data_IF_152870955280
#
_entry.id   IF_152870955280
#
_cell.length_a   1.000
_cell.length_b   1.000
_cell.length_c   1.000
_cell.angle_alpha   90.00
_cell.angle_beta   90.00
_cell.angle_gamma   90.00
#
_symmetry.space_group_name_H-M   'P 1'
#
loop_
_entity.id
_entity.type
_entity.pdbx_description
1 polymer ?
#
# COMPACT_ATOMS: atom_id res chain seq x y z
N UNK A 1 -12.36 5.65 -6.19
CA UNK A 1 -10.90 5.32 -6.59
C UNK A 1 -10.45 4.45 -7.55
N UNK A 2 -9.79 4.31 -7.96
CA UNK A 2 -9.24 3.12 -9.04
C UNK A 2 -8.22 2.78 -8.21
N UNK A 3 -8.08 1.69 -7.57
CA UNK A 3 -6.44 1.10 -6.92
C UNK A 3 -5.43 1.16 -7.92
N UNK A 4 -4.11 1.33 -7.23
CA UNK A 4 -3.52 1.03 -7.80
C UNK A 4 -2.68 -0.13 -8.71
N UNK A 5 -2.91 -0.31 -9.86
CA UNK A 5 -2.53 -1.27 -10.37
C UNK A 5 -1.45 -1.27 -11.24
N UNK A 6 -0.63 -2.32 -11.73
CA UNK A 6 0.62 -2.39 -13.01
C UNK A 6 0.07 -1.95 -14.33
N UNK A 7 0.42 -1.19 -14.93
CA UNK A 7 0.18 -0.59 -16.85
C UNK A 7 -1.06 0.31 -16.64
N UNK A 8 -0.81 1.24 -15.36
CA UNK A 8 -1.86 2.28 -14.99
C UNK A 8 -1.00 3.91 -16.05
N UNK A 9 -1.68 4.56 -15.55
CA UNK A 9 -1.15 6.12 -16.88
C UNK A 9 -1.11 6.86 -15.93
N UNK A 10 -0.94 6.98 -14.42
CA UNK A 10 -0.66 7.42 -13.80
C UNK A 10 0.95 8.29 -13.50
N UNK A 11 0.95 9.19 -12.85
CA UNK A 11 2.64 9.72 -12.94
C UNK A 11 3.75 10.07 -11.69
N UNK A 12 4.18 9.02 -11.22
CA UNK A 12 4.78 7.94 -11.81
C UNK A 12 3.77 6.92 -12.26
N UNK A 13 3.86 6.12 -13.06
CA UNK A 13 2.79 4.68 -13.03
C UNK A 13 3.60 4.00 -11.67
N UNK A 14 2.10 3.43 -11.17
CA UNK A 14 2.44 2.32 -10.27
C UNK A 14 3.29 0.75 -11.07
N UNK A 15 4.16 0.64 -10.51
CA UNK A 15 5.07 -0.44 -10.59
C UNK A 15 5.40 -1.53 -9.34
N UNK A 16 4.38 -2.76 -9.17
CA UNK A 16 5.28 -3.22 -8.04
C UNK A 16 4.82 -4.51 -8.26
N UNK A 17 5.84 -5.29 -7.80
CA UNK A 17 6.30 -6.74 -7.77
C UNK A 17 4.37 -7.97 -7.32
N UNK A 18 4.57 -7.49 -6.15
CA UNK A 18 3.71 -8.01 -5.04
C UNK A 18 1.98 -7.48 -4.88
N UNK A 19 1.39 -7.87 -4.45
CA UNK A 19 0.13 -7.60 -4.50
C UNK A 19 -0.32 -6.58 -2.93
N UNK A 20 -1.82 -6.47 -2.85
CA UNK A 20 -2.44 -5.61 -1.20
C UNK A 20 -3.84 -6.58 -1.47
N UNK A 21 -4.29 -6.45 -0.23
CA UNK A 21 -5.47 -6.09 0.62
C UNK A 21 -5.80 -4.82 0.90
N UNK A 22 -7.35 -4.66 0.78
CA UNK A 22 -7.50 -3.49 1.95
C UNK A 22 -7.73 -4.31 3.03
N UNK A 23 -7.20 -3.50 4.07
CA UNK A 23 -7.19 -4.09 5.04
C UNK A 23 -7.91 -3.50 6.42
N UNK A 24 -8.42 -1.59 5.48
CA UNK A 24 -9.17 -0.98 6.56
C UNK A 24 -10.15 -0.23 5.49
N UNK A 25 -11.31 -0.07 5.74
CA UNK A 25 -12.08 1.17 4.94
C UNK A 25 -12.99 2.37 6.05
N UNK A 26 -12.51 3.60 6.48
CA UNK A 26 -12.80 4.17 7.68
C UNK A 26 -13.32 5.52 7.52
N UNK A 27 -14.01 5.72 8.00
CA UNK A 27 -14.34 7.33 8.01
C UNK A 27 -14.86 8.22 9.28
N UNK A 28 -15.08 9.35 9.24
CA UNK A 28 -15.49 9.87 10.71
C UNK A 28 -17.03 10.44 11.14
N UNK A 29 -18.11 10.19 9.83
CA UNK A 29 -19.20 10.32 10.30
C UNK A 29 -20.14 9.91 9.41
N UNK A 30 -20.14 8.42 9.02
CA UNK A 30 -21.30 7.23 8.88
C UNK A 30 -21.30 7.41 7.21
N UNK A 31 -19.70 7.39 6.70
CA UNK A 31 -19.66 7.17 5.27
C UNK A 31 -20.03 5.62 4.91
N UNK A 32 -20.10 5.46 3.77
CA UNK A 32 -20.73 4.44 3.35
C UNK A 32 -19.70 4.06 1.99
N UNK A 33 -19.42 2.75 1.57
CA UNK A 33 -18.73 2.45 1.29
C UNK A 33 -18.82 1.20 0.51
N UNK A 34 -18.75 1.35 -0.99
CA UNK A 34 -18.56 0.66 -1.76
C UNK A 34 -17.36 -0.22 -2.65
N UNK A 35 -17.19 -1.57 -2.91
CA UNK A 35 -16.17 -2.03 -3.57
C UNK A 35 -16.93 -2.29 -5.15
N UNK A 36 -15.76 -2.56 -6.32
CA UNK A 36 -15.61 -3.22 -7.64
C UNK A 36 -15.27 -4.43 -7.26
N UNK A 37 -15.23 -5.15 -8.41
CA UNK A 37 -13.92 -6.05 -9.17
C UNK A 37 -14.39 -6.15 -10.59
N UNK A 38 -14.99 -5.13 -11.27
CA UNK A 38 -14.94 -5.08 -12.73
C UNK A 38 -13.39 -4.44 -13.03
N UNK A 39 -12.98 -4.80 -14.34
CA UNK A 39 -11.80 -4.88 -15.10
C UNK A 39 -11.57 -3.22 -14.24
N UNK A 40 -10.01 -2.61 -14.05
CA UNK A 40 -9.94 -1.20 -14.26
C UNK A 40 -10.44 -0.07 -15.23
N UNK A 41 -10.07 -0.59 -16.40
CA UNK A 41 -10.03 0.15 -17.74
C UNK A 41 -11.88 0.15 -18.00
N UNK A 42 -12.60 -0.28 -17.53
CA UNK A 42 -14.10 0.33 -17.28
C UNK A 42 -14.41 1.31 -16.61
N UNK A 43 -13.70 1.35 -15.39
CA UNK A 43 -14.39 1.84 -14.37
C UNK A 43 -14.09 3.65 -14.52
N UNK A 44 -15.47 4.22 -14.60
CA UNK A 44 -15.71 5.80 -14.72
C UNK A 44 -14.99 6.47 -13.79
N UNK A 45 -14.00 7.14 -13.83
CA UNK A 45 -13.82 8.11 -12.74
C UNK A 45 -14.87 9.77 -12.44
N UNK A 46 -15.98 9.41 -12.82
CA UNK A 46 -17.46 10.37 -12.62
C UNK A 46 -18.24 9.41 -11.98
N UNK A 47 -18.43 9.71 -10.68
CA UNK A 47 -19.47 8.32 -9.86
C UNK A 47 -20.58 8.32 -10.39
N UNK A 48 -20.63 9.33 -10.64
CA UNK A 48 -22.52 9.87 -10.84
C UNK A 48 -22.97 9.05 -12.39
N UNK A 49 -22.12 8.55 -13.30
CA UNK A 49 -22.38 8.32 -13.97
C UNK A 49 -22.75 6.39 -13.88
N UNK A 50 -21.86 5.91 -12.28
CA UNK A 50 -22.12 4.70 -12.04
C UNK A 50 -22.40 3.26 -13.21
N UNK A 51 -21.44 3.27 -14.18
CA UNK A 51 -21.34 2.28 -15.09
C UNK A 51 -20.94 0.96 -15.00
N UNK A 52 -21.13 0.70 -13.68
CA UNK A 52 -20.38 -0.53 -12.93
C UNK A 52 -21.14 -1.34 -11.95
N UNK A 53 -20.60 -2.84 -11.25
CA UNK A 53 -21.32 -3.25 -9.95
C UNK A 53 -20.24 -2.65 -9.14
N UNK A 54 -21.33 -1.88 -8.18
CA UNK A 54 -20.71 -1.53 -6.88
C UNK A 54 -21.33 -2.67 -5.77
N UNK A 55 -20.54 -2.69 -4.97
CA UNK A 55 -21.09 -4.04 -3.58
C UNK A 55 -20.67 -3.34 -2.80
N UNK A 56 -21.92 -3.01 -1.73
CA UNK A 56 -21.69 -2.63 -0.30
C UNK A 56 -20.63 -3.63 0.51
N UNK A 57 -19.46 -2.65 0.69
CA UNK A 57 -18.14 -2.91 1.93
C UNK A 57 -18.68 -2.97 3.12
N UNK A 58 -18.83 -4.71 3.39
CA UNK A 58 -18.18 -5.63 4.65
C UNK A 58 -16.96 -6.01 4.42
N UNK A 59 -16.02 -6.15 5.79
CA UNK A 59 -14.67 -6.88 5.60
C UNK A 59 -14.72 -8.65 5.08
N UNK A 60 -15.82 -8.75 5.85
CA UNK A 60 -16.63 -10.18 5.29
C UNK A 60 -17.03 -10.63 3.98
N UNK A 61 -17.48 -9.70 3.31
CA UNK A 61 -17.58 -9.58 1.88
C UNK A 61 -16.71 -9.53 0.87
N UNK A 62 -15.96 -8.38 1.27
CA UNK A 62 -14.35 -8.00 0.49
C UNK A 62 -13.23 -8.78 0.42
N UNK A 63 -13.56 -10.37 1.55
CA UNK A 63 -12.68 -10.93 1.87
C UNK A 63 -12.11 -11.84 0.28
N UNK A 64 -11.13 -12.10 0.10
CA UNK A 64 -10.41 -13.00 -1.27
C UNK A 64 -11.17 -12.33 -2.67
N UNK A 65 -11.79 -11.21 -2.56
CA UNK A 65 -11.70 -10.76 -4.02
C UNK A 65 -10.61 -9.86 -4.40
N UNK A 66 -10.89 -10.01 -5.45
CA UNK A 66 -9.64 -8.74 -6.41
C UNK A 66 -10.21 -7.37 -6.70
N UNK A 67 -10.36 -6.49 -6.09
CA UNK A 67 -11.16 -5.19 -5.88
C UNK A 67 -10.34 -4.58 -6.53
N UNK A 68 -10.88 -3.80 -7.57
CA UNK A 68 -9.92 -2.87 -8.83
C UNK A 68 -10.41 -1.30 -8.48
N UNK A 69 -11.66 -1.16 -7.73
CA UNK A 69 -11.93 0.16 -6.82
C UNK A 69 -13.15 0.46 -6.00
N UNK A 70 -12.85 1.49 -5.46
CA UNK A 70 -13.80 1.53 -4.32
C UNK A 70 -14.66 2.83 -4.71
N UNK A 71 -15.72 3.42 -3.88
CA UNK A 71 -16.51 3.73 -4.44
C UNK A 71 -17.54 4.60 -2.55
N UNK A 72 -17.11 5.84 -2.58
CA UNK A 72 -17.61 6.28 -0.93
C UNK A 72 -18.42 7.58 -1.26
N UNK A 73 -19.26 7.16 -0.51
CA UNK A 73 -20.66 8.08 -0.42
C UNK A 73 -20.45 9.08 1.21
N UNK A 74 -19.80 9.54 1.05
CA UNK A 74 -19.74 10.78 2.05
C UNK A 74 -20.59 10.97 2.31
N UNK A 75 -21.35 11.57 3.65
CA UNK A 75 -22.15 12.79 4.31
C UNK A 75 -21.77 14.20 3.70
N UNK A 76 -23.18 14.80 3.60
CA UNK A 76 -23.35 16.16 2.97
C UNK A 76 -22.12 16.96 3.90
N UNK A 77 -20.90 17.65 3.77
CA UNK A 77 -20.39 18.62 4.70
C UNK A 77 -21.19 19.89 4.96
N UNK A 78 -21.33 19.96 5.77
CA UNK A 78 -22.02 21.10 7.01
C UNK A 78 -20.78 22.05 6.72
N UNK A 79 -21.18 23.72 7.29
CA UNK A 79 -20.57 24.92 7.24
C UNK A 79 -19.42 24.47 9.25
N UNK A 80 -20.28 23.63 9.10
CA UNK A 80 -19.30 23.42 10.79
C UNK A 80 -18.48 22.00 10.47
N UNK A 81 -18.51 21.12 9.80
CA UNK A 81 -17.37 20.27 9.29
C UNK A 81 -15.70 21.31 8.66
N UNK A 82 -14.99 20.97 9.55
CA UNK A 82 -13.44 21.74 9.26
C UNK A 82 -12.73 20.57 8.28
N UNK A 83 -12.40 19.35 8.19
CA UNK A 83 -12.74 18.58 7.31
C UNK A 83 -13.27 17.53 7.46
N UNK A 84 -13.51 16.35 6.73
CA UNK A 84 -14.21 14.85 6.75
C UNK A 84 -12.88 14.21 6.17
N UNK A 85 -12.51 13.43 6.97
CA UNK A 85 -11.47 12.65 7.04
C UNK A 85 -11.76 10.87 6.44
N UNK A 86 -11.70 10.43 5.32
CA UNK A 86 -11.64 8.86 4.51
C UNK A 86 -10.47 8.16 4.58
N UNK A 87 -10.01 6.98 5.28
CA UNK A 87 -9.00 6.45 5.48
C UNK A 87 -9.37 5.11 4.68
N UNK A 88 -8.27 4.91 3.81
CA UNK A 88 -8.02 3.50 2.96
C UNK A 88 -6.77 2.74 3.09
N UNK A 89 -7.01 1.96 3.92
CA UNK A 89 -5.26 1.14 4.28
C UNK A 89 -5.30 -0.33 3.36
N UNK A 90 -4.19 0.06 2.59
CA UNK A 90 -3.91 -0.97 2.02
C UNK A 90 -2.90 -2.25 3.05
N UNK A 91 -3.24 -3.19 2.49
CA UNK A 91 -2.01 -4.21 3.42
C UNK A 91 -1.16 -4.90 2.26
N UNK A 92 0.14 -4.48 1.32
CA UNK A 92 0.87 -4.92 0.65
C UNK A 92 1.67 -6.05 1.08
N UNK A 93 1.73 -7.43 -0.11
CA UNK A 93 2.42 -8.33 0.60
C UNK A 93 3.18 -8.76 -1.07
N UNK A 94 3.97 -8.93 -0.39
CA UNK A 94 5.68 -10.06 -1.24
C UNK A 94 5.82 -8.79 -2.40
N UNK A 95 5.86 -7.55 -1.72
CA UNK A 95 6.60 -6.32 -2.60
C UNK A 95 8.14 -6.40 -2.22
N UNK A 96 8.33 -5.56 -3.05
CA UNK A 96 10.38 -5.35 -3.42
C UNK A 96 10.79 -4.11 -3.15
N UNK A 97 12.02 -4.17 -2.48
CA UNK A 97 12.33 -2.00 -2.62
C UNK A 97 12.45 -1.98 -3.92
N UNK A 98 12.04 -0.71 -4.02
CA UNK A 98 12.05 0.51 -5.50
C UNK A 98 10.14 -0.10 -5.91
N UNK A 99 9.29 -1.16 -5.61
CA UNK A 99 8.08 -0.73 -5.66
C UNK A 99 7.17 0.34 -5.47
N UNK A 100 6.62 0.52 -6.49
CA UNK A 100 5.59 2.18 -6.91
C UNK A 100 4.51 1.78 -6.86
N UNK A 101 3.31 2.47 -6.09
CA UNK A 101 1.98 2.65 -5.72
C UNK A 101 1.48 3.62 -5.80
N UNK A 102 0.98 4.12 -7.06
CA UNK A 102 0.69 6.00 -7.22
C UNK A 102 -0.70 5.85 -6.72
N UNK A 103 -1.50 6.89 -6.30
CA UNK A 103 -3.08 6.21 -6.06
C UNK A 103 -3.40 7.77 -6.51
N UNK A 104 -4.62 8.72 -6.93
CA UNK A 104 -5.15 9.85 -6.21
C UNK A 104 -6.80 9.28 -6.28
N UNK A 105 -7.78 10.28 -6.23
CA UNK A 105 -8.91 10.22 -6.35
C UNK A 105 -9.75 11.20 -7.29
N UNK A 106 -11.16 10.86 -7.34
CA UNK A 106 -11.98 11.63 -8.17
C UNK A 106 -13.24 11.56 -7.57
N UNK A 107 -14.07 12.50 -7.31
CA UNK A 107 -15.39 12.68 -6.76
C UNK A 107 -16.18 13.93 -7.14
N UNK A 108 -17.52 13.66 -7.09
CA UNK A 108 -18.29 14.81 -6.75
C UNK A 108 -19.04 15.71 -5.85
N UNK A 109 -19.20 16.83 -5.65
CA UNK A 109 -19.63 17.23 -4.72
C UNK A 109 -20.17 18.19 -4.90
N UNK A 110 -21.76 18.49 -4.47
CA UNK A 110 -23.10 19.04 -4.71
C UNK A 110 -22.63 20.66 -5.09
N UNK A 111 -22.94 21.03 -5.95
CA UNK A 111 -22.97 22.34 -6.34
C UNK A 111 -21.64 22.72 -6.62
N UNK A 112 -20.92 21.67 -7.25
CA UNK A 112 -19.94 21.69 -7.94
C UNK A 112 -19.96 21.23 -9.16
N UNK A 113 -20.24 22.02 -10.50
CA UNK A 113 -20.47 21.38 -11.67
C UNK A 113 -19.02 20.80 -12.42
N UNK A 114 -17.32 21.16 -12.20
CA UNK A 114 -16.66 20.29 -12.32
C UNK A 114 -16.39 18.96 -11.50
N UNK A 115 -16.12 18.01 -11.62
CA UNK A 115 -15.52 16.62 -11.27
C UNK A 115 -14.44 17.13 -10.44
N UNK A 116 -13.88 16.73 -9.19
CA UNK A 116 -12.91 17.11 -8.53
C UNK A 116 -11.77 15.85 -8.70
N UNK A 117 -10.43 16.10 -9.17
CA UNK A 117 -9.46 15.35 -9.26
C UNK A 117 -8.42 15.90 -8.11
N UNK A 118 -7.78 14.83 -7.55
CA UNK A 118 -6.73 14.77 -6.48
C UNK A 118 -5.41 14.77 -7.70
N UNK A 119 -4.21 15.17 -7.15
CA UNK A 119 -2.79 15.15 -7.86
C UNK A 119 -3.00 13.34 -7.49
N UNK A 120 -1.62 12.65 -8.70
CA UNK A 120 -1.26 11.67 -8.42
C UNK A 120 0.14 11.51 -6.88
N UNK A 121 -0.20 10.77 -6.23
CA UNK A 121 0.99 10.61 -4.80
C UNK A 121 1.56 8.83 -5.17
N UNK A 122 2.60 9.41 -5.40
CA UNK A 122 2.95 7.95 -5.25
C UNK A 122 3.54 7.56 -3.94
N UNK A 123 3.84 6.46 -3.82
CA UNK A 123 4.59 5.61 -2.34
C UNK A 123 5.72 4.48 -3.15
N UNK A 124 6.75 5.07 -2.42
CA UNK A 124 7.82 4.05 -2.77
C UNK A 124 8.30 3.00 -1.73
N UNK A 125 8.07 1.97 -1.76
CA UNK A 125 8.31 0.87 -0.98
C UNK A 125 10.12 0.95 -0.92
N UNK A 126 10.45 1.26 0.18
CA UNK A 126 11.98 1.22 0.85
C UNK A 126 12.19 -0.41 1.44
N UNK A 127 13.40 -0.85 0.43
CA UNK A 127 14.02 -1.62 1.32
C UNK A 127 14.96 -1.25 2.46
N UNK A 128 15.33 -2.02 3.25
CA UNK A 128 16.31 -2.14 4.20
C UNK A 128 16.80 -3.43 4.25
N UNK A 129 18.88 -3.10 4.39
CA UNK A 129 19.29 -4.63 4.23
C UNK A 129 19.87 -4.27 5.55
N UNK A 130 20.40 -5.39 6.20
CA UNK A 130 21.52 -5.63 7.29
C UNK A 130 22.31 -6.76 6.99
N UNK A 131 23.53 -6.65 7.27
CA UNK A 131 24.52 -7.42 7.24
C UNK A 131 26.09 -7.15 7.57
N UNK A 132 26.95 -7.87 7.60
CA UNK A 132 28.57 -7.79 7.80
C UNK A 132 29.41 -8.99 7.93
N UNK A 133 30.57 -8.15 7.96
CA UNK A 133 31.56 -9.56 7.98
C UNK A 133 31.39 -10.56 9.80
N UNK A 134 31.88 -11.85 9.66
CA UNK A 134 31.80 -12.54 11.01
C UNK A 134 33.83 -12.92 10.42
N UNK A 135 34.44 -12.27 11.76
CA UNK A 135 36.05 -12.45 11.34
C UNK A 135 36.58 -13.08 12.90
N UNK A 136 37.58 -13.56 12.66
CA UNK A 136 37.73 -13.78 13.93
C UNK A 136 39.19 -12.63 14.56
N UNK A 137 38.71 -12.16 15.61
CA UNK A 137 39.08 -11.20 16.62
C UNK A 137 40.48 -12.03 17.45
N UNK A 138 41.63 -12.02 16.47
CA UNK A 138 42.75 -12.34 17.11
C UNK A 138 43.42 -11.86 18.53
N UNK A 139 42.92 -10.21 18.77
CA UNK A 139 43.51 -10.01 19.87
C UNK A 139 42.65 -9.02 20.57
N UNK A 140 41.39 -9.53 20.84
CA UNK A 140 40.15 -9.43 21.51
C UNK A 140 39.90 -7.77 21.88
N UNK A 141 39.85 -7.19 21.04
CA UNK A 141 39.41 -5.82 21.10
C UNK A 141 38.15 -5.31 20.55
N UNK A 142 37.36 -6.22 19.48
CA UNK A 142 36.10 -6.45 19.19
C UNK A 142 35.52 -5.02 18.07
N UNK A 143 37.05 -4.81 17.50
CA UNK A 143 36.96 -4.24 16.28
C UNK A 143 37.92 -5.49 14.99
N UNK A 144 37.17 -5.33 13.84
CA UNK A 144 38.04 -5.76 12.86
C UNK A 144 39.33 -5.24 12.11
N UNK A 145 40.63 -5.45 12.81
CA UNK A 145 42.03 -5.66 12.22
C UNK A 145 42.24 -5.46 10.85
N UNK A 146 43.15 -4.96 10.62
CA UNK A 146 44.24 -5.48 9.25
C UNK A 146 44.82 -6.60 9.02
N UNK A 147 44.76 -7.26 8.16
CA UNK A 147 45.42 -8.92 9.01
C UNK A 147 43.91 -10.04 9.51
N UNK A 148 42.81 -9.65 9.77
CA UNK A 148 41.94 -10.51 10.85
C UNK A 148 41.38 -11.17 9.67
N UNK A 149 41.17 -12.14 9.51
CA UNK A 149 41.13 -13.20 8.52
C UNK A 149 39.25 -13.38 9.41
N UNK A 150 38.35 -13.37 8.06
CA UNK A 150 36.75 -13.92 7.96
C UNK A 150 36.67 -15.05 8.39
N UNK A 151 35.86 -15.65 8.80
CA UNK A 151 35.66 -17.16 8.99
C UNK A 151 34.27 -17.43 8.22
N UNK A 152 34.68 -17.88 7.14
CA UNK A 152 33.62 -18.54 6.06
C UNK A 152 32.58 -19.52 6.60
N UNK A 153 31.22 -19.82 5.73
CA UNK A 153 30.44 -20.20 5.90
C UNK A 153 29.61 -20.38 7.63
N UNK A 154 29.69 -19.16 8.22
CA UNK A 154 28.92 -19.23 9.16
C UNK A 154 27.25 -18.96 9.09
N UNK A 155 26.71 -19.58 9.29
CA UNK A 155 24.76 -19.10 9.27
C UNK A 155 24.60 -17.90 9.94
N UNK A 156 23.93 -16.88 9.43
CA UNK A 156 23.38 -15.83 10.34
C UNK A 156 21.71 -16.07 9.76
N UNK A 157 21.05 -15.92 11.24
CA UNK A 157 20.08 -16.26 10.76
C UNK A 157 19.36 -14.65 11.33
N UNK A 158 18.46 -13.68 10.78
CA UNK A 158 17.74 -13.03 11.07
C UNK A 158 16.14 -13.24 11.99
N UNK A 159 16.12 -12.57 13.07
CA UNK A 159 15.08 -13.57 13.49
C UNK A 159 14.05 -12.17 14.19
N UNK A 160 12.42 -12.33 13.98
CA UNK A 160 11.35 -11.25 14.31
C UNK A 160 11.71 -11.47 16.24
N UNK A 161 10.81 -10.31 16.70
CA UNK A 161 10.79 -10.02 17.76
C UNK A 161 10.08 -11.38 18.66
N UNK A 162 9.90 -12.05 18.15
CA UNK A 162 8.68 -13.35 18.89
C UNK A 162 9.99 -14.54 18.57
N UNK A 163 11.19 -14.02 18.56
CA UNK A 163 12.01 -15.47 17.83
C UNK A 163 11.93 -16.39 16.57
N UNK A 164 11.01 -16.16 15.71
CA UNK A 164 11.02 -16.94 14.58
C UNK A 164 12.07 -16.11 13.22
N UNK A 165 12.42 -17.86 12.68
CA UNK A 165 13.32 -16.88 12.27
C UNK A 165 12.41 -16.19 10.73
N UNK A 166 13.04 -15.47 9.87
CA UNK A 166 12.66 -14.36 8.73
C UNK A 166 13.42 -14.76 7.93
N UNK A 167 14.96 -14.68 7.73
CA UNK A 167 15.96 -14.93 6.86
C UNK A 167 17.14 -15.65 7.09
N UNK A 168 17.94 -16.41 6.36
CA UNK A 168 19.16 -16.84 6.57
C UNK A 168 19.96 -16.69 5.46
N UNK A 169 21.02 -16.64 5.38
CA UNK A 169 22.55 -16.17 4.97
C UNK A 169 23.71 -17.27 5.14
N UNK A 170 24.61 -17.35 4.57
CA UNK A 170 25.65 -18.11 4.65
C UNK A 170 27.00 -17.73 3.86
#
# INVERSE_FOLDING_TARGET
DILPYNGDTRTPASNFNGGYTIKELSGTNGETFYFTTDPQSSINRDPSLNTNTWIPYTPEVATGKNITAIKIHANTLTSTDGAKEVTVKLAPANNKGGDIYTNNFSGRVSNVNAIVYSNDVPITVVSSSIGDYVWNDANGNGVKDSGELGIPNVTVNLLDQQGNKIASTV
#
